data_IF_089956960116
#
_entry.id   IF_089956960116
#
_cell.length_a   1.000
_cell.length_b   1.000
_cell.length_c   1.000
_cell.angle_alpha   90.00
_cell.angle_beta   90.00
_cell.angle_gamma   90.00
#
_symmetry.space_group_name_H-M   'P 1'
#
loop_
_entity.id
_entity.type
_entity.pdbx_description
1 polymer ?
#
# COMPACT_ATOMS: atom_id res chain seq x y z
N UNK A 1 -0.75 16.99 -15.61
CA UNK A 1 -2.17 16.78 -15.51
C UNK A 1 -2.66 17.89 -16.65
N UNK A 2 -4.17 16.91 -16.87
CA UNK A 2 -4.94 17.30 -17.89
C UNK A 2 -6.63 17.86 -17.32
N UNK A 3 -7.17 17.89 -17.85
CA UNK A 3 -8.75 18.47 -17.71
C UNK A 3 -9.83 17.55 -18.18
N UNK A 4 -10.82 17.07 -17.76
CA UNK A 4 -12.24 16.06 -17.63
C UNK A 4 -12.94 16.97 -18.31
N UNK A 5 -12.90 18.48 -18.83
CA UNK A 5 -14.05 18.51 -19.54
C UNK A 5 -13.24 18.91 -21.04
N UNK A 6 -12.29 18.79 -21.28
CA UNK A 6 -11.27 18.92 -22.92
C UNK A 6 -11.16 17.22 -22.82
N UNK A 7 -10.41 16.26 -22.18
CA UNK A 7 -10.36 15.02 -22.93
C UNK A 7 -11.54 14.04 -21.96
N UNK A 8 -11.45 12.62 -22.58
CA UNK A 8 -12.51 11.60 -21.85
C UNK A 8 -11.12 10.96 -21.12
N UNK A 9 -12.35 10.62 -19.91
CA UNK A 9 -11.09 9.87 -18.44
C UNK A 9 -10.07 8.83 -18.69
N UNK A 10 -10.72 8.06 -19.55
CA UNK A 10 -9.48 7.16 -19.96
C UNK A 10 -8.71 7.58 -20.38
N UNK A 11 -8.56 9.15 -21.63
CA UNK A 11 -7.08 9.09 -22.43
C UNK A 11 -6.42 9.89 -20.78
N UNK A 12 -7.13 10.55 -20.26
CA UNK A 12 -6.21 10.85 -19.21
C UNK A 12 -5.77 10.07 -18.20
N UNK A 13 -6.04 9.12 -17.72
CA UNK A 13 -5.69 7.53 -16.61
C UNK A 13 -4.64 6.68 -17.43
N UNK A 14 -4.53 7.13 -18.97
CA UNK A 14 -3.06 6.74 -19.86
C UNK A 14 -2.20 7.29 -20.02
N UNK A 15 -2.40 8.45 -19.32
CA UNK A 15 -1.32 10.25 -19.33
C UNK A 15 0.30 9.17 -18.73
N UNK A 16 1.38 9.31 -19.52
CA UNK A 16 2.65 9.00 -18.90
C UNK A 16 2.98 9.30 -17.25
N UNK A 17 2.39 10.89 -17.09
CA UNK A 17 2.67 11.06 -15.42
C UNK A 17 1.64 10.22 -14.46
N UNK A 18 0.71 9.99 -14.43
CA UNK A 18 -0.55 8.93 -13.58
C UNK A 18 0.42 7.51 -13.80
N UNK A 19 0.65 7.07 -15.22
CA UNK A 19 1.32 5.43 -15.12
C UNK A 19 3.00 5.82 -14.10
N UNK A 20 3.58 6.54 -14.35
CA UNK A 20 4.43 7.14 -13.17
C UNK A 20 4.80 7.23 -11.64
N UNK A 21 3.43 8.00 -11.65
CA UNK A 21 2.89 8.10 -10.01
C UNK A 21 2.59 6.11 -9.71
N UNK A 22 1.71 5.75 -10.96
CA UNK A 22 1.47 4.40 -10.16
C UNK A 22 2.47 3.34 -9.86
N UNK A 23 3.54 3.90 -11.13
CA UNK A 23 4.82 3.08 -10.14
C UNK A 23 5.45 3.31 -9.42
N UNK A 24 5.56 4.08 -8.47
CA UNK A 24 6.38 4.80 -7.33
C UNK A 24 5.74 4.10 -6.53
N UNK A 25 4.14 3.80 -6.52
CA UNK A 25 3.39 2.69 -5.21
C UNK A 25 4.92 1.26 -5.04
N UNK A 26 5.09 1.11 -5.93
CA UNK A 26 5.96 -0.13 -5.78
C UNK A 26 7.18 -0.83 -5.64
N UNK A 27 7.97 1.19 -4.85
CA UNK A 27 9.02 1.12 -4.63
C UNK A 27 9.21 0.70 -3.25
N UNK A 28 9.42 0.16 -2.52
CA UNK A 28 9.69 -0.65 -1.49
C UNK A 28 11.23 -0.53 -0.54
N UNK A 29 11.62 -0.24 0.65
CA UNK A 29 12.83 -1.21 0.85
C UNK A 29 13.18 -2.06 1.54
N UNK A 30 14.29 -2.88 1.43
CA UNK A 30 14.07 -4.18 1.41
C UNK A 30 13.49 -4.82 3.18
N UNK A 31 13.45 -3.86 3.99
CA UNK A 31 13.01 -3.82 5.13
C UNK A 31 11.37 -4.38 4.93
N UNK A 32 10.57 -3.32 4.07
CA UNK A 32 9.46 -3.82 3.79
C UNK A 32 9.27 -5.23 3.06
N UNK A 33 10.06 -5.43 2.34
CA UNK A 33 9.94 -6.58 1.19
C UNK A 33 9.99 -7.92 1.87
N UNK A 34 11.01 -8.22 2.95
CA UNK A 34 10.65 -9.21 4.19
C UNK A 34 10.00 -8.78 5.18
N UNK A 35 8.84 -7.53 5.35
CA UNK A 35 8.06 -7.63 6.43
C UNK A 35 7.12 -8.44 6.14
N UNK A 36 6.58 -9.44 7.54
CA UNK A 36 5.79 -10.14 7.51
C UNK A 36 3.95 -9.38 7.09
N UNK A 37 3.74 -8.14 8.04
CA UNK A 37 2.68 -7.51 7.44
C UNK A 37 2.84 -6.83 6.07
N UNK A 38 3.69 -7.31 5.40
CA UNK A 38 3.63 -6.59 3.56
C UNK A 38 2.11 -6.98 2.95
N UNK A 39 1.91 -8.24 3.30
CA UNK A 39 0.25 -8.20 2.60
C UNK A 39 -0.84 -7.46 2.98
N UNK A 40 -0.80 -7.06 3.68
CA UNK A 40 -1.75 -6.07 4.62
C UNK A 40 -1.44 -4.56 4.50
N UNK A 41 -0.31 -4.21 4.46
CA UNK A 41 -0.06 -2.67 4.64
C UNK A 41 0.74 -2.22 3.39
N UNK A 42 1.34 -2.87 2.28
CA UNK A 42 2.02 -3.00 1.08
C UNK A 42 2.51 -1.51 1.07
N UNK A 43 3.77 -1.35 2.00
CA UNK A 43 4.55 0.10 2.22
C UNK A 43 3.44 1.44 2.99
N UNK A 44 2.11 1.53 2.89
CA UNK A 44 1.35 2.54 3.14
C UNK A 44 0.96 3.44 1.84
N UNK A 45 0.83 4.69 2.24
CA UNK A 45 0.73 5.56 0.94
C UNK A 45 2.12 6.00 0.98
N UNK A 46 2.67 6.44 -0.01
CA UNK A 46 3.62 6.46 -1.16
C UNK A 46 3.78 8.10 -0.26
N UNK A 47 2.92 8.73 0.06
CA UNK A 47 2.86 10.28 0.46
C UNK A 47 3.45 10.18 2.11
N UNK A 48 3.67 9.29 2.73
CA UNK A 48 3.79 9.17 4.24
C UNK A 48 5.30 8.41 3.93
N UNK A 49 5.79 8.06 2.75
CA UNK A 49 7.00 7.30 2.78
C UNK A 49 8.09 8.03 3.00
N UNK A 50 8.50 9.38 3.88
CA UNK A 50 9.50 10.00 4.62
C UNK A 50 10.81 9.56 5.37
N UNK A 51 9.81 8.52 6.25
CA UNK A 51 11.09 8.17 7.11
C UNK A 51 12.63 6.92 6.54
N UNK A 52 13.81 6.68 6.94
CA UNK A 52 14.69 5.72 6.72
C UNK A 52 14.06 4.54 7.31
N UNK A 53 14.55 3.14 6.60
CA UNK A 53 14.27 2.08 7.50
C UNK A 53 15.15 1.77 8.54
N UNK A 54 15.29 0.69 9.11
CA UNK A 54 16.22 0.15 9.86
C UNK A 54 17.59 0.36 9.54
N UNK A 55 17.48 -0.31 8.20
CA UNK A 55 18.82 -0.23 7.90
C UNK A 55 19.60 0.66 6.56
N UNK A 56 18.47 2.10 6.74
CA UNK A 56 18.88 3.10 6.92
C UNK A 56 18.88 3.40 4.96
N UNK A 57 17.91 2.90 4.05
CA UNK A 57 16.96 2.52 3.63
C UNK A 57 16.03 4.02 3.08
N UNK A 58 16.16 5.06 2.42
CA UNK A 58 14.87 5.73 2.06
C UNK A 58 13.45 5.17 2.02
N UNK A 59 12.27 5.49 2.57
CA UNK A 59 10.88 5.03 2.00
C UNK A 59 9.94 4.32 2.42
N UNK A 60 10.35 4.57 4.11
CA UNK A 60 10.19 3.59 5.28
C UNK A 60 8.61 4.98 5.26
N UNK A 61 7.78 4.00 5.69
CA UNK A 61 6.30 4.45 6.13
C UNK A 61 6.23 5.41 7.65
N UNK A 62 5.58 6.41 7.80
CA UNK A 62 5.99 7.15 8.86
C UNK A 62 5.43 6.55 10.30
N UNK A 63 4.47 5.75 9.68
CA UNK A 63 3.90 4.90 10.81
C UNK A 63 4.22 3.33 10.67
N UNK A 64 5.05 2.95 10.23
CA UNK A 64 5.29 1.63 9.99
C UNK A 64 5.35 0.88 11.37
N UNK A 65 5.81 1.75 12.83
CA UNK A 65 5.54 0.60 13.83
C UNK A 65 4.43 0.40 13.86
N UNK A 66 3.46 1.41 13.83
CA UNK A 66 2.38 1.69 14.75
C UNK A 66 1.22 0.54 13.37
N UNK A 67 1.53 0.31 12.31
CA UNK A 67 0.97 -0.54 11.29
C UNK A 67 1.22 -2.04 11.42
N UNK A 68 2.36 -2.50 11.73
CA UNK A 68 3.03 -3.45 12.25
C UNK A 68 2.14 -4.01 13.43
N UNK A 69 2.29 -2.92 14.19
CA UNK A 69 1.55 -3.67 15.89
C UNK A 69 0.19 -3.84 15.39
N UNK A 70 -0.79 -3.24 14.95
CA UNK A 70 -2.18 -2.63 14.19
C UNK A 70 -2.05 -4.53 13.90
N UNK A 71 -1.78 -4.70 13.01
CA UNK A 71 -1.75 -6.14 11.53
C UNK A 71 -1.46 -7.28 12.90
N UNK A 72 -0.45 -7.60 13.51
CA UNK A 72 0.02 -8.68 14.12
C UNK A 72 -1.18 -8.40 15.07
N UNK A 73 -1.89 -7.34 15.59
CA UNK A 73 -2.85 -7.98 16.52
C UNK A 73 -4.02 -8.45 15.72
N UNK A 74 -4.85 -7.64 15.36
CA UNK A 74 -6.14 -7.80 14.60
C UNK A 74 -5.84 -9.30 13.29
N UNK A 75 -4.83 -9.34 13.04
CA UNK A 75 -4.98 -10.23 12.00
C UNK A 75 -5.56 -11.75 11.99
N UNK A 76 -5.31 -12.43 13.31
CA UNK A 76 -5.99 -13.63 14.24
C UNK A 76 -7.71 -13.58 13.93
N UNK A 77 -8.18 -12.34 14.52
CA UNK A 77 -9.29 -11.91 14.54
C UNK A 77 -10.42 -12.18 12.32
N UNK A 78 -9.57 -11.06 11.99
CA UNK A 78 -9.62 -11.25 10.87
C UNK A 78 -10.02 -12.26 9.63
N UNK A 79 -9.00 -12.92 10.00
CA UNK A 79 -8.90 -14.53 9.59
C UNK A 79 -10.21 -15.08 9.51
N UNK A 80 -10.75 -15.42 11.28
CA UNK A 80 -11.60 -15.93 11.45
C UNK A 80 -13.27 -15.35 10.90
N UNK A 81 -12.77 -13.88 10.71
CA UNK A 81 -14.15 -13.26 10.16
C UNK A 81 -14.41 -12.89 8.61
N UNK A 82 -13.56 -13.79 7.99
CA UNK A 82 -12.76 -13.88 6.25
C UNK A 82 -13.63 -15.15 6.39
N UNK A 83 -13.14 -16.48 7.12
CA UNK A 83 -13.29 -17.54 6.97
C UNK A 83 -15.03 -17.72 7.42
N UNK A 84 -15.46 -17.36 7.93
CA UNK A 84 -16.94 -17.18 7.96
C UNK A 84 -17.83 -16.72 6.95
N UNK A 85 -17.07 -15.45 6.18
CA UNK A 85 -17.54 -14.83 5.53
C UNK A 85 -17.78 -15.43 3.93
N UNK A 86 -16.47 -16.28 3.81
CA UNK A 86 -16.54 -17.13 2.50
C UNK A 86 -17.20 -18.45 2.78
N UNK A 87 -17.93 -18.68 4.60
CA UNK A 87 -18.28 -19.88 4.48
C UNK A 87 -19.87 -19.69 3.85
N UNK A 88 -20.35 -18.21 4.51
CA UNK A 88 -21.88 -17.99 4.55
C UNK A 88 -22.32 -17.64 2.44
N UNK A 89 -21.52 -17.56 1.73
CA UNK A 89 -21.21 -16.93 0.34
C UNK A 89 -21.72 -18.57 -0.22
N UNK A 90 -22.00 -20.05 0.34
CA UNK A 90 -21.87 -20.64 -0.51
C UNK A 90 -23.18 -21.15 -0.22
#
# INVERSE_FOLDING_TARGET
MGNIQESPLSSLLRLPELREFGQRKKSLPRFCLSCEVKAWCNGGCPKDRIKLSPDGEPGLNYLCAGLQRFFRHSRPLMEILASRWLAAQK
#
